data_IF_982560681647
#
_entry.id   IF_982560681647
#
_cell.length_a   1.000
_cell.length_b   1.000
_cell.length_c   1.000
_cell.angle_alpha   90.00
_cell.angle_beta   90.00
_cell.angle_gamma   90.00
#
_symmetry.space_group_name_H-M   'P 1'
#
loop_
_entity.id
_entity.type
_entity.pdbx_description
1 polymer ?
#
# COMPACT_ATOMS: atom_id res chain seq x y z
N UNK A 1 21.59 2.23 6.41
CA UNK A 1 20.63 3.65 6.97
C UNK A 1 20.50 4.83 6.25
N UNK A 2 19.37 5.41 5.94
CA UNK A 2 19.11 6.33 5.21
C UNK A 2 20.10 7.18 5.27
N UNK A 3 20.47 8.16 4.23
CA UNK A 3 21.69 9.20 4.14
C UNK A 3 20.77 10.40 3.42
N UNK A 4 21.15 11.68 4.55
CA UNK A 4 20.38 12.98 3.65
C UNK A 4 21.05 12.93 2.46
N UNK A 5 20.44 13.32 1.25
CA UNK A 5 21.52 13.84 0.38
C UNK A 5 22.38 15.37 0.61
N UNK A 6 23.65 15.36 -0.25
CA UNK A 6 24.14 16.41 -0.44
C UNK A 6 23.74 17.62 -0.37
N UNK A 7 23.01 17.06 -2.03
CA UNK A 7 21.82 17.96 -2.69
C UNK A 7 20.50 17.42 -3.12
N UNK A 8 19.49 17.74 -2.78
CA UNK A 8 18.43 17.40 -3.51
C UNK A 8 17.85 17.14 -4.56
N UNK A 9 18.16 15.78 -5.40
CA UNK A 9 17.94 15.53 -6.65
C UNK A 9 16.78 16.38 -7.55
N UNK A 10 17.37 18.00 -7.90
CA UNK A 10 16.25 18.48 -8.81
C UNK A 10 16.00 17.29 -10.08
N UNK A 11 14.37 16.89 -10.20
CA UNK A 11 13.75 16.35 -11.42
C UNK A 11 12.91 17.27 -11.59
N UNK A 12 12.16 16.79 -12.86
CA UNK A 12 10.63 17.33 -12.90
C UNK A 12 9.86 17.20 -12.23
N UNK A 13 9.31 16.51 -11.39
CA UNK A 13 8.74 15.98 -10.70
C UNK A 13 8.70 17.67 -9.60
N UNK A 14 9.76 17.63 -8.98
CA UNK A 14 10.53 18.69 -8.08
C UNK A 14 10.56 20.16 -8.78
N UNK A 15 10.39 20.35 -9.94
CA UNK A 15 10.62 21.59 -10.45
C UNK A 15 9.11 21.68 -11.15
N UNK A 16 8.22 20.88 -11.26
CA UNK A 16 6.83 20.82 -11.48
C UNK A 16 5.74 22.03 -11.63
N UNK A 17 5.79 22.53 -10.32
CA UNK A 17 5.24 23.92 -9.79
C UNK A 17 3.69 22.97 -9.64
N UNK A 18 3.28 22.00 -9.41
CA UNK A 18 2.00 21.05 -9.23
C UNK A 18 1.38 21.28 -7.93
N UNK A 19 2.29 20.59 -7.10
CA UNK A 19 2.04 20.97 -5.90
C UNK A 19 3.59 20.63 -5.29
N UNK A 20 3.49 20.81 -3.39
CA UNK A 20 4.97 21.10 -3.09
C UNK A 20 5.56 19.56 -2.84
N UNK A 21 7.18 19.41 -3.02
CA UNK A 21 7.48 18.48 -2.92
C UNK A 21 8.41 18.06 -1.82
N UNK A 22 8.17 17.36 -0.80
CA UNK A 22 8.82 17.03 0.79
C UNK A 22 9.93 16.51 0.16
N UNK A 23 11.28 17.08 0.48
CA UNK A 23 12.52 15.95 0.42
C UNK A 23 12.46 14.53 1.02
N UNK A 24 13.22 13.54 0.43
CA UNK A 24 13.01 12.33 0.66
C UNK A 24 14.72 12.35 0.92
N UNK A 25 14.98 10.94 1.60
CA UNK A 25 16.19 10.55 1.66
C UNK A 25 17.02 9.62 0.91
N UNK A 26 18.17 9.44 1.14
CA UNK A 26 18.99 8.37 -0.06
C UNK A 26 18.88 7.38 0.99
N UNK A 27 17.96 5.80 -0.02
CA UNK A 27 17.75 4.48 0.42
C UNK A 27 19.05 3.79 0.44
N UNK A 28 19.36 2.78 1.59
CA UNK A 28 20.43 1.50 1.11
C UNK A 28 19.14 0.59 0.70
N UNK A 29 20.18 -0.32 -0.28
CA UNK A 29 19.23 -1.49 -0.55
C UNK A 29 18.70 -2.48 0.60
N UNK A 30 19.28 -2.52 2.01
CA UNK A 30 18.83 -3.41 2.77
C UNK A 30 17.88 -2.30 3.85
N UNK A 31 17.54 -1.36 3.28
CA UNK A 31 16.90 -0.38 4.27
C UNK A 31 15.20 -1.50 4.07
N UNK A 32 14.44 -2.17 2.72
CA UNK A 32 13.69 -2.83 3.06
C UNK A 32 13.33 -4.06 4.44
N UNK A 33 14.51 -4.27 4.47
CA UNK A 33 14.63 -5.85 5.21
C UNK A 33 14.69 -5.41 7.04
N UNK A 34 15.34 -4.15 7.29
CA UNK A 34 14.88 -3.27 8.31
C UNK A 34 13.35 -2.57 8.49
N UNK A 35 13.02 -2.46 7.94
CA UNK A 35 11.58 -1.86 8.19
C UNK A 35 10.43 -3.38 8.23
N UNK A 36 11.12 -3.99 7.64
CA UNK A 36 10.44 -5.42 8.28
C UNK A 36 10.96 -5.77 9.64
N UNK A 37 11.88 -5.92 10.12
CA UNK A 37 12.61 -6.28 11.40
C UNK A 37 11.91 -5.16 12.46
N UNK A 38 11.48 -4.19 12.08
CA UNK A 38 11.28 -2.70 12.93
C UNK A 38 9.41 -3.34 13.41
N UNK A 39 8.90 -3.56 11.94
CA UNK A 39 7.62 -3.94 11.66
C UNK A 39 7.09 -5.00 12.88
N UNK A 40 7.75 -5.83 12.51
CA UNK A 40 7.79 -6.83 13.80
C UNK A 40 7.80 -6.75 15.07
N UNK A 41 8.93 -5.94 14.96
CA UNK A 41 9.37 -5.41 16.49
C UNK A 41 7.68 -5.19 17.04
N UNK A 42 7.29 -4.15 16.24
CA UNK A 42 5.81 -3.55 16.72
C UNK A 42 4.78 -4.38 16.65
N UNK A 43 4.43 -5.57 15.92
CA UNK A 43 3.65 -6.41 16.12
C UNK A 43 3.85 -7.59 16.94
N UNK A 44 5.07 -7.83 17.73
CA UNK A 44 5.50 -8.50 18.83
C UNK A 44 4.69 -7.68 20.33
N UNK A 45 5.32 -5.88 20.04
CA UNK A 45 4.27 -4.95 21.19
C UNK A 45 3.17 -5.36 21.25
N UNK A 46 2.60 -5.36 20.21
CA UNK A 46 1.43 -5.32 20.15
C UNK A 46 0.20 -6.21 19.57
N UNK A 47 0.34 -7.62 19.72
CA UNK A 47 -0.19 -8.61 18.95
C UNK A 47 -1.74 -8.27 19.53
N UNK A 48 -2.31 -7.83 19.81
CA UNK A 48 -4.24 -7.87 20.75
C UNK A 48 -4.40 -6.83 18.80
N UNK A 49 -3.74 -5.93 18.41
CA UNK A 49 -3.86 -4.72 17.74
C UNK A 49 -3.91 -5.56 16.05
N UNK A 50 -2.72 -5.79 16.44
CA UNK A 50 -2.18 -6.99 15.40
C UNK A 50 -2.88 -8.36 15.02
N UNK A 51 -3.67 -8.94 15.30
CA UNK A 51 -4.58 -9.68 14.94
C UNK A 51 -5.76 -9.26 14.92
N UNK A 52 -6.29 -8.30 15.42
CA UNK A 52 -7.36 -7.48 15.14
C UNK A 52 -7.39 -6.89 13.71
N UNK A 53 -6.77 -6.11 13.34
CA UNK A 53 -5.89 -5.87 11.95
C UNK A 53 -6.08 -6.87 11.06
N UNK A 54 -5.24 -7.90 11.33
CA UNK A 54 -5.15 -9.06 10.50
C UNK A 54 -6.00 -9.84 10.16
N UNK A 55 -7.35 -10.09 11.01
CA UNK A 55 -8.18 -10.89 10.83
C UNK A 55 -9.07 -10.37 9.97
N UNK A 56 -9.12 -8.80 10.31
CA UNK A 56 -10.04 -7.47 9.00
C UNK A 56 -9.36 -8.01 7.55
N UNK A 57 -8.41 -8.11 7.50
CA UNK A 57 -7.72 -8.26 5.98
C UNK A 57 -8.29 -9.64 5.80
N UNK A 58 -7.86 -10.30 6.37
CA UNK A 58 -8.40 -12.09 6.05
C UNK A 58 -9.62 -12.16 6.13
N UNK A 59 -11.00 -12.05 7.17
CA UNK A 59 -12.26 -12.01 6.91
C UNK A 59 -12.67 -11.06 5.50
N UNK A 60 -12.29 -9.83 5.42
CA UNK A 60 -13.11 -9.13 4.03
C UNK A 60 -12.94 -10.44 2.71
N UNK A 61 -11.30 -10.31 2.25
CA UNK A 61 -11.72 -11.45 1.47
C UNK A 61 -12.79 -12.85 1.51
N UNK A 62 -12.36 -13.44 2.92
CA UNK A 62 -13.39 -14.48 3.14
C UNK A 62 -14.90 -14.31 3.10
N UNK A 63 -15.29 -13.07 3.19
CA UNK A 63 -16.60 -12.38 3.49
C UNK A 63 -17.16 -12.29 1.73
N UNK A 64 -16.13 -12.03 0.79
CA UNK A 64 -16.13 -11.66 -0.90
C UNK A 64 -16.77 -13.52 -1.33
N UNK A 65 -15.31 -14.12 -1.41
CA UNK A 65 -15.36 -15.04 -1.61
C UNK A 65 -17.28 -16.58 -0.99
N UNK A 66 -17.86 -16.45 0.29
CA UNK A 66 -18.50 -16.73 0.85
C UNK A 66 -20.01 -15.93 -0.23
N UNK A 67 -19.89 -14.67 -0.37
CA UNK A 67 -21.53 -13.72 -0.75
C UNK A 67 -21.37 -14.10 -2.42
N UNK A 68 -19.88 -14.54 -2.89
CA UNK A 68 -20.03 -15.26 -4.50
C UNK A 68 -20.84 -16.66 -4.36
N UNK A 69 -20.61 -17.57 -3.58
CA UNK A 69 -20.81 -18.96 -2.87
C UNK A 69 -22.46 -18.97 -2.95
N UNK A 70 -22.89 -18.33 -2.00
CA UNK A 70 -24.30 -17.76 -1.82
C UNK A 70 -25.13 -17.19 -2.84
N UNK A 71 -24.41 -16.77 -3.54
CA UNK A 71 -25.12 -16.01 -4.75
C UNK A 71 -25.39 -16.63 -6.37
N UNK A 72 -24.10 -17.50 -6.55
CA UNK A 72 -23.67 -18.37 -7.61
C UNK A 72 -23.65 -16.79 -8.95
N UNK A 73 -23.33 -15.61 -8.27
CA UNK A 73 -23.01 -14.65 -9.29
C UNK A 73 -21.65 -14.02 -8.96
N UNK A 74 -20.37 -14.33 -9.56
CA UNK A 74 -19.39 -13.70 -9.80
C UNK A 74 -19.12 -12.83 -9.71
N UNK A 75 -19.80 -12.33 -10.93
CA UNK A 75 -20.04 -10.49 -11.15
C UNK A 75 -19.74 -9.81 -10.15
N UNK A 76 -20.09 -9.98 -8.58
CA UNK A 76 -20.00 -9.23 -7.39
C UNK A 76 -18.26 -9.26 -6.70
N UNK A 77 -17.62 -10.34 -7.69
CA UNK A 77 -16.32 -9.32 -7.30
C UNK A 77 -15.56 -8.56 -7.56
N UNK A 78 -16.07 -7.97 -9.00
CA UNK A 78 -15.90 -6.65 -8.92
C UNK A 78 -15.92 -5.34 -8.04
N UNK A 79 -17.57 -5.18 -7.82
CA UNK A 79 -17.52 -3.70 -6.96
C UNK A 79 -17.13 -4.35 -5.38
N UNK A 80 -16.70 -5.55 -5.03
CA UNK A 80 -16.15 -6.05 -3.86
C UNK A 80 -14.38 -5.79 -3.65
N UNK A 81 -13.75 -5.45 -5.27
CA UNK A 81 -12.61 -5.32 -4.81
C UNK A 81 -12.70 -3.73 -5.34
N UNK A 82 -13.53 -3.23 -5.69
CA UNK A 82 -13.57 -1.57 -5.81
C UNK A 82 -14.43 -1.23 -4.49
N UNK A 83 -14.46 -1.56 -3.57
CA UNK A 83 -15.20 -1.32 -2.40
C UNK A 83 -13.47 -1.90 -1.27
N UNK A 84 -13.08 -3.18 -1.33
CA UNK A 84 -12.08 -3.03 -0.42
C UNK A 84 -10.82 -2.28 -0.84
N UNK A 85 -10.79 -1.56 -2.16
CA UNK A 85 -9.65 -0.51 -1.77
C UNK A 85 -10.25 0.47 -1.74
N UNK A 86 -11.34 0.98 -1.85
CA UNK A 86 -11.92 2.11 -0.89
C UNK A 86 -11.16 1.82 0.63
N UNK A 87 -11.73 1.09 1.35
CA UNK A 87 -11.53 0.62 2.58
C UNK A 87 -9.71 0.40 2.84
N UNK A 88 -9.18 0.00 1.98
CA UNK A 88 -7.56 0.04 2.60
C UNK A 88 -7.19 1.22 2.97
N UNK A 89 -6.84 2.16 2.63
CA UNK A 89 -6.43 3.35 3.24
C UNK A 89 -6.42 3.30 4.86
N UNK A 90 -8.13 3.75 5.13
CA UNK A 90 -8.17 3.45 7.03
C UNK A 90 -7.91 1.85 7.28
N UNK A 91 -7.49 0.89 6.96
CA UNK A 91 -7.35 -0.08 7.46
C UNK A 91 -5.31 -0.16 7.58
N UNK A 92 -4.82 0.53 6.81
CA UNK A 92 -3.75 0.69 6.47
C UNK A 92 -3.00 1.99 7.77
N UNK A 93 -3.77 3.20 7.55
CA UNK A 93 -4.15 3.98 9.20
C UNK A 93 -4.31 3.81 10.48
N UNK A 94 -5.02 2.57 10.00
CA UNK A 94 -4.94 1.74 11.89
C UNK A 94 -3.57 1.58 12.32
N UNK A 95 -3.26 0.69 11.59
CA UNK A 95 -1.32 0.01 11.65
C UNK A 95 -0.73 0.98 12.21
N UNK A 96 -0.92 2.51 10.57
CA UNK A 96 0.71 3.58 10.65
C UNK A 96 0.22 4.06 12.17
N UNK A 97 -0.76 4.31 12.52
CA UNK A 97 -1.31 5.05 14.32
C UNK A 97 -0.93 4.35 15.06
N UNK A 98 -0.46 2.79 15.35
CA UNK A 98 -0.10 1.98 15.97
C UNK A 98 1.24 2.23 16.05
N UNK A 99 2.32 2.22 15.47
CA UNK A 99 3.21 2.19 15.10
C UNK A 99 4.15 3.65 15.21
N UNK A 100 2.95 4.46 15.09
CA UNK A 100 3.80 6.24 15.21
C UNK A 100 3.31 6.07 17.05
N UNK A 101 2.31 5.68 17.86
CA UNK A 101 1.88 5.69 18.98
C UNK A 101 3.16 5.11 19.91
N UNK A 102 3.41 3.88 19.36
CA UNK A 102 4.61 3.17 19.63
C UNK A 102 6.27 4.45 19.93
N UNK A 103 6.68 4.49 18.84
CA UNK A 103 7.44 5.14 18.75
C UNK A 103 7.36 6.76 19.38
N UNK A 104 6.30 7.29 20.25
CA UNK A 104 6.56 7.77 21.20
C UNK A 104 6.35 7.22 22.62
N UNK A 105 6.09 6.22 22.37
CA UNK A 105 6.21 5.75 24.10
C UNK A 105 4.53 5.68 24.72
N UNK A 106 3.89 5.50 23.90
CA UNK A 106 2.24 6.07 24.45
C UNK A 106 1.87 4.40 23.72
N UNK A 107 1.18 3.79 24.67
CA UNK A 107 -0.06 2.78 24.52
C UNK A 107 -0.93 2.90 23.14
N UNK A 108 -0.70 2.13 22.06
CA UNK A 108 -1.68 2.31 20.79
C UNK A 108 -3.04 1.73 21.49
N UNK A 109 -4.30 2.51 20.98
CA UNK A 109 -5.86 2.06 21.11
C UNK A 109 -6.34 2.30 19.33
N UNK A 110 -7.27 1.85 19.67
CA UNK A 110 -8.36 1.53 17.76
C UNK A 110 -9.21 2.79 18.19
N UNK A 111 -9.57 3.46 19.53
CA UNK A 111 -10.16 4.95 19.20
C UNK A 111 -8.80 5.81 19.32
N UNK A 112 -7.90 5.69 19.25
CA UNK A 112 -6.81 7.34 18.62
C UNK A 112 -6.60 7.36 17.02
N UNK A 113 -6.76 6.01 17.17
CA UNK A 113 -6.40 5.72 15.68
C UNK A 113 -7.95 5.95 14.54
N UNK A 114 -8.81 6.20 15.03
CA UNK A 114 -10.05 6.51 14.19
C UNK A 114 -9.77 8.13 14.24
N UNK A 115 -9.27 8.21 15.58
CA UNK A 115 -9.25 10.10 15.91
C UNK A 115 -8.17 10.68 15.06
N UNK A 116 -7.36 10.04 14.72
CA UNK A 116 -6.10 9.91 13.80
C UNK A 116 -6.61 10.36 12.37
N UNK A 117 -7.03 9.40 12.14
CA UNK A 117 -8.10 9.52 10.14
C UNK A 117 -8.52 10.76 10.48
N UNK A 118 -9.52 11.23 11.36
CA UNK A 118 -10.75 12.60 10.89
C UNK A 118 -9.80 13.74 10.77
N UNK A 119 -8.45 13.86 11.51
CA UNK A 119 -7.58 15.52 11.20
C UNK A 119 -7.85 15.29 9.97
N UNK A 120 -7.12 14.58 9.40
CA UNK A 120 -7.04 15.33 7.89
C UNK A 120 -8.22 14.21 6.86
N UNK A 121 -9.29 14.39 6.94
CA UNK A 121 -10.69 13.03 6.46
C UNK A 121 -10.82 13.55 5.00
N UNK A 122 -10.70 14.81 4.57
CA UNK A 122 -10.83 14.86 3.09
C UNK A 122 -9.69 14.53 2.30
N UNK A 123 -8.51 14.94 2.72
CA UNK A 123 -7.27 14.08 1.73
C UNK A 123 -7.45 12.91 2.32
N UNK A 124 -7.54 12.09 3.01
CA UNK A 124 -7.72 10.61 3.40
C UNK A 124 -8.93 10.31 2.47
N UNK A 125 -10.19 10.78 2.51
CA UNK A 125 -11.11 10.28 1.48
C UNK A 125 -10.90 10.26 0.02
N UNK A 126 -10.10 11.73 -0.12
CA UNK A 126 -9.73 11.69 -1.44
C UNK A 126 -8.76 11.13 -1.91
N UNK A 127 -7.81 10.16 -1.34
CA UNK A 127 -6.97 9.17 -1.69
C UNK A 127 -8.18 7.99 -1.85
N UNK A 128 -8.90 7.62 -0.98
CA UNK A 128 -9.81 6.08 -1.59
C UNK A 128 -10.36 6.38 -2.32
N UNK A 129 -10.88 7.42 -2.51
CA UNK A 129 -11.45 8.38 -3.97
C UNK A 129 -10.65 7.67 -5.26
N UNK A 130 -9.31 8.52 -5.08
CA UNK A 130 -8.14 8.15 -6.20
C UNK A 130 -7.97 6.61 -6.55
N UNK A 131 -8.25 5.89 -5.16
CA UNK A 131 -7.14 4.00 -5.46
C UNK A 131 -8.69 4.20 -6.14
N UNK A 132 -9.77 4.26 -5.81
CA UNK A 132 -11.33 3.52 -6.08
C UNK A 132 -11.33 3.75 -7.79
N UNK A 133 -10.91 4.95 -8.09
CA UNK A 133 -10.83 5.15 -9.86
C UNK A 133 -9.68 4.58 -10.55
N UNK A 134 -8.66 4.74 -9.63
CA UNK A 134 -7.60 3.54 -10.08
C UNK A 134 -7.65 2.02 -10.30
N UNK A 135 -8.61 2.12 -9.30
CA UNK A 135 -9.04 0.23 -9.27
C UNK A 135 -10.11 -0.14 -10.25
N UNK A 136 -11.04 0.68 -10.41
CA UNK A 136 -12.08 0.77 -12.02
C UNK A 136 -11.52 0.73 -13.05
N UNK A 137 -10.26 2.33 -13.56
CA UNK A 137 -9.52 1.75 -14.30
C UNK A 137 -8.89 0.65 -14.90
N UNK A 138 -8.07 0.13 -13.74
CA UNK A 138 -7.64 -1.66 -13.86
C UNK A 138 -8.28 -2.80 -14.20
N UNK A 139 -9.88 -2.40 -13.65
CA UNK A 139 -10.78 -3.20 -14.18
C UNK A 139 -10.98 -3.29 -15.37
N UNK A 140 -11.42 -1.85 -15.68
CA UNK A 140 -11.15 -1.76 -17.78
C UNK A 140 -10.20 -2.23 -18.23
N UNK A 141 -9.45 -2.32 -18.06
CA UNK A 141 -8.37 -3.02 -18.68
C UNK A 141 -7.85 -3.99 -18.93
N UNK A 142 -8.23 -4.46 -17.60
CA UNK A 142 -8.68 -6.42 -17.20
C UNK A 142 -9.83 -6.60 -18.58
N UNK A 143 -10.84 -6.21 -18.41
CA UNK A 143 -11.92 -6.65 -19.22
C UNK A 143 -11.57 -6.37 -20.42
N UNK A 144 -10.52 -5.38 -21.09
CA UNK A 144 -10.32 -5.26 -22.32
C UNK A 144 -9.67 -6.07 -22.72
N UNK A 145 -8.27 -6.63 -22.20
CA UNK A 145 -7.00 -8.48 -22.21
C UNK A 145 -8.50 -8.96 -22.20
N UNK A 146 -9.22 -9.27 -20.96
CA UNK A 146 -9.91 -10.53 -21.63
C UNK A 146 -10.85 -10.65 -22.61
N UNK A 147 -11.47 -9.14 -23.75
CA UNK A 147 -12.05 -9.20 -24.33
C UNK A 147 -11.05 -9.59 -25.96
N UNK A 148 -9.92 -9.23 -25.65
CA UNK A 148 -8.69 -9.74 -26.63
C UNK A 148 -8.38 -11.27 -26.63
N UNK A 149 -8.98 -12.08 -25.50
CA UNK A 149 -8.88 -14.00 -25.63
C UNK A 149 -10.16 -14.18 -26.01
N UNK A 150 -10.27 -14.65 -27.77
CA UNK A 150 -11.20 -15.91 -27.78
C UNK A 150 -12.15 -16.61 -26.98
N UNK A 151 -13.54 -16.61 -27.05
CA UNK A 151 -13.95 -17.57 -26.20
C UNK A 151 -14.14 -19.07 -26.41
N UNK A 152 -13.67 -19.56 -27.19
CA UNK A 152 -13.94 -20.61 -28.17
C UNK A 152 -12.49 -21.17 -28.41
N UNK A 153 -11.66 -20.98 -27.11
CA UNK A 153 -9.94 -22.08 -27.29
C UNK A 153 -10.40 -23.18 -25.69
N UNK A 154 -9.76 -23.95 -26.01
CA UNK A 154 -9.93 -25.18 -25.17
C UNK A 154 -8.94 -24.58 -23.82
N UNK A 155 -8.98 -24.95 -22.72
CA UNK A 155 -9.13 -24.23 -21.18
C UNK A 155 -7.76 -24.90 -21.23
N UNK A 156 -6.92 -24.87 -21.75
CA UNK A 156 -5.54 -25.77 -21.71
C UNK A 156 -4.81 -24.05 -20.96
N UNK A 157 -3.46 -24.98 -20.60
CA UNK A 157 -2.34 -24.22 -20.40
C UNK A 157 -1.62 -23.19 -21.40
N UNK A 158 -1.27 -23.92 -22.01
CA UNK A 158 -0.32 -23.62 -23.25
C UNK A 158 -1.50 -22.75 -24.37
N UNK A 159 -2.81 -22.75 -24.26
CA UNK A 159 -3.75 -22.09 -25.03
C UNK A 159 -4.00 -20.78 -24.23
N UNK A 160 -3.74 -21.00 -23.16
CA UNK A 160 -3.64 -19.62 -21.70
C UNK A 160 -3.07 -19.04 -22.03
N UNK A 161 -1.57 -19.12 -22.47
CA UNK A 161 -0.54 -18.97 -22.09
C UNK A 161 -0.13 -17.22 -22.88
N UNK A 162 -0.29 -17.06 -23.52
CA UNK A 162 -0.55 -15.53 -24.06
C UNK A 162 -1.31 -14.67 -22.99
N UNK A 163 -2.60 -15.05 -23.11
CA UNK A 163 -3.78 -14.47 -21.96
C UNK A 163 -2.53 -13.91 -20.50
N UNK A 164 -2.04 -15.00 -20.25
CA UNK A 164 -1.19 -15.00 -18.70
C UNK A 164 0.08 -14.20 -18.76
N UNK A 165 0.53 -14.06 -19.88
CA UNK A 165 2.16 -13.26 -20.09
C UNK A 165 1.39 -11.72 -20.08
N UNK A 166 0.08 -11.60 -20.91
CA UNK A 166 0.39 -9.85 -21.41
C UNK A 166 -0.66 -9.55 -20.04
N UNK A 167 -1.79 -10.32 -19.47
CA UNK A 167 -2.25 -9.95 -18.07
C UNK A 167 -1.02 -9.73 -17.08
N UNK A 168 -0.03 -10.53 -16.97
CA UNK A 168 0.87 -10.37 -15.86
C UNK A 168 1.40 -9.12 -16.41
N UNK A 169 2.27 -8.86 -17.35
CA UNK A 169 3.19 -7.88 -17.90
C UNK A 169 2.16 -6.38 -17.51
N UNK A 170 1.24 -6.26 -18.02
CA UNK A 170 0.08 -4.97 -18.08
C UNK A 170 0.05 -4.78 -16.40
N UNK A 171 -0.39 -6.22 -15.63
CA UNK A 171 -0.46 -6.04 -14.16
C UNK A 171 0.64 -5.65 -13.47
N UNK A 172 2.09 -5.95 -13.89
CA UNK A 172 2.90 -5.77 -13.26
C UNK A 172 3.70 -3.75 -13.53
N UNK A 173 3.20 -3.68 -14.81
CA UNK A 173 3.20 -2.07 -15.14
C UNK A 173 2.37 -1.12 -14.28
N UNK A 174 1.33 -1.59 -13.89
CA UNK A 174 0.03 -1.03 -12.97
C UNK A 174 0.55 -1.30 -11.80
N UNK A 175 1.06 -2.40 -11.08
CA UNK A 175 1.54 -2.72 -9.69
C UNK A 175 3.08 -1.53 -9.35
N UNK A 176 3.47 -1.12 -10.57
CA UNK A 176 5.11 -0.19 -10.33
C UNK A 176 4.04 0.71 -9.75
N UNK A 177 3.53 1.50 -11.09
CA UNK A 177 2.59 2.43 -10.73
C UNK A 177 1.85 2.89 -9.61
N UNK A 178 0.94 1.96 -8.98
CA UNK A 178 0.75 1.99 -8.14
C UNK A 178 1.54 2.09 -6.59
N UNK A 179 2.41 1.49 -6.80
CA UNK A 179 3.77 1.51 -5.82
C UNK A 179 4.61 3.20 -5.78
N UNK A 180 4.42 3.77 -7.10
CA UNK A 180 4.64 5.25 -6.96
C UNK A 180 3.63 5.91 -6.43
N UNK A 181 2.76 5.94 -6.25
CA UNK A 181 1.53 6.55 -6.41
C UNK A 181 1.03 6.61 -4.58
N UNK A 182 1.57 5.69 -4.14
CA UNK A 182 0.63 5.06 -2.57
C UNK A 182 1.68 4.56 -1.56
N UNK A 183 2.93 4.37 -1.69
CA UNK A 183 4.04 3.61 -0.77
C UNK A 183 4.28 4.53 0.01
N UNK A 184 3.99 6.22 -0.08
CA UNK A 184 3.92 7.17 1.12
C UNK A 184 3.22 7.84 1.40
N UNK A 185 2.00 7.75 0.37
CA UNK A 185 0.72 8.74 0.52
C UNK A 185 -0.19 8.61 1.83
N UNK A 186 -0.28 7.39 2.03
CA UNK A 186 -1.07 7.47 3.28
C UNK A 186 -0.56 7.99 4.65
N UNK A 187 0.22 7.33 4.80
CA UNK A 187 1.55 7.60 5.99
C UNK A 187 1.70 9.31 6.00
N UNK A 188 1.84 10.13 4.49
CA UNK A 188 1.83 11.33 4.82
C UNK A 188 0.64 11.85 4.80
N UNK A 189 -0.50 11.58 4.81
CA UNK A 189 -2.14 12.40 4.77
C UNK A 189 -1.64 11.71 6.47
N UNK A 190 -1.32 10.98 7.30
CA UNK A 190 -1.78 10.63 8.56
C UNK A 190 -0.80 11.49 8.80
N UNK A 191 0.10 11.90 9.34
CA UNK A 191 1.09 12.13 9.76
C UNK A 191 1.54 13.98 9.89
N UNK A 192 0.48 14.31 8.58
CA UNK A 192 0.81 15.72 8.27
C UNK A 192 -0.15 16.40 7.46
N UNK A 193 -0.88 17.49 7.83
CA UNK A 193 -1.92 18.01 7.32
C UNK A 193 -1.49 18.84 6.08
N UNK A 194 -1.03 18.29 4.80
CA UNK A 194 -1.03 18.49 3.36
C UNK A 194 -2.07 17.90 3.08
N UNK A 195 -2.17 18.98 1.10
CA UNK A 195 -3.08 17.99 0.53
C UNK A 195 -2.67 17.18 -0.08
N UNK A 196 -3.56 16.33 -0.89
CA UNK A 196 -3.66 14.64 -1.81
C UNK A 196 -2.20 15.03 -2.35
N UNK A 197 -2.45 16.13 -3.52
CA UNK A 197 -1.59 16.61 -4.55
C UNK A 197 0.25 16.72 -4.04
N UNK A 198 0.48 16.91 -2.72
CA UNK A 198 1.66 16.94 -1.77
C UNK A 198 1.66 15.41 -1.96
N UNK A 199 1.30 14.97 -1.03
CA UNK A 199 1.01 13.82 -0.87
C UNK A 199 1.58 12.67 -1.73
N UNK A 200 0.63 12.72 -3.18
CA UNK A 200 1.19 11.86 -4.43
C UNK A 200 2.55 11.81 -4.73
N UNK A 201 2.86 13.96 -5.30
CA UNK A 201 3.95 13.88 -5.52
C UNK A 201 5.37 13.60 -5.07
N UNK A 202 5.56 13.81 -3.74
CA UNK A 202 6.37 13.35 -2.58
C UNK A 202 6.89 11.49 -2.29
N UNK A 203 5.68 11.01 -2.63
CA UNK A 203 5.51 9.49 -2.86
C UNK A 203 6.00 9.51 -4.27
N UNK A 204 5.75 9.72 -5.37
CA UNK A 204 6.33 9.53 -6.43
C UNK A 204 7.59 9.73 -6.76
N UNK A 205 8.10 11.17 -6.17
CA UNK A 205 9.91 11.39 -5.95
C UNK A 205 10.56 10.60 -5.38
N UNK A 206 9.81 10.17 -3.80
CA UNK A 206 10.89 9.09 -3.07
C UNK A 206 11.05 7.99 -4.01
N UNK A 207 10.07 7.23 -4.25
CA UNK A 207 10.45 5.80 -5.44
C UNK A 207 11.21 6.55 -6.62
N UNK A 208 11.13 7.43 -7.12
CA UNK A 208 12.02 8.20 -8.87
C UNK A 208 13.18 7.55 -8.01
N UNK A 209 13.67 8.56 -7.10
CA UNK A 209 14.75 8.82 -6.55
C UNK A 209 15.61 7.31 -6.02
N UNK A 210 14.71 6.60 -5.25
CA UNK A 210 15.44 5.51 -4.50
C UNK A 210 14.71 3.91 -5.40
N UNK A 211 14.59 4.11 -6.45
CA UNK A 211 14.47 2.75 -7.50
C UNK A 211 14.48 1.65 -7.07
N UNK A 212 16.15 1.45 -6.87
CA UNK A 212 16.62 0.06 -6.52
C UNK A 212 16.07 -0.36 -5.41
N UNK A 213 15.87 -0.05 -4.18
CA UNK A 213 15.35 -0.15 -2.45
C UNK A 213 13.75 -0.31 -3.14
N UNK A 214 13.25 0.54 -3.52
CA UNK A 214 11.33 0.82 -3.73
C UNK A 214 11.36 -0.72 -4.51
N UNK A 215 11.88 -0.89 -5.73
CA UNK A 215 11.77 -2.14 -6.53
C UNK A 215 11.78 -3.02 -5.21
N UNK A 216 12.65 -3.64 -4.70
CA UNK A 216 12.58 -4.60 -3.77
C UNK A 216 11.32 -4.41 -2.53
N UNK A 217 11.21 -3.53 -1.87
CA UNK A 217 10.31 -3.11 -1.46
C UNK A 217 8.71 -3.80 -1.91
N UNK A 218 8.93 -3.02 -3.11
CA UNK A 218 7.69 -3.70 -3.96
C UNK A 218 7.85 -5.19 -4.34
N UNK A 219 8.44 -6.12 -4.44
CA UNK A 219 8.74 -7.13 -4.55
C UNK A 219 8.34 -7.93 -3.01
N UNK A 220 8.85 -7.47 -2.00
CA UNK A 220 8.33 -8.22 -0.87
C UNK A 220 7.02 -8.24 -0.62
N UNK A 221 5.92 -7.00 -0.82
CA UNK A 221 4.75 -6.70 -0.63
C UNK A 221 4.07 -7.95 -1.71
N UNK A 222 4.71 -7.77 -2.77
CA UNK A 222 4.04 -8.50 -3.64
C UNK A 222 3.90 -10.10 -3.51
N UNK A 223 4.87 -10.43 -2.89
CA UNK A 223 5.19 -11.94 -2.06
C UNK A 223 4.31 -12.17 -1.07
N UNK A 224 4.24 -11.29 -0.17
CA UNK A 224 3.49 -11.45 0.89
C UNK A 224 2.40 -11.56 0.26
N UNK A 225 1.60 -10.70 -0.34
CA UNK A 225 0.14 -11.00 -0.90
C UNK A 225 -0.27 -11.93 -1.68
N UNK A 226 1.01 -12.95 -2.21
CA UNK A 226 0.94 -13.48 -3.33
C UNK A 226 0.94 -15.22 -1.94
N UNK A 227 1.72 -15.20 -0.89
CA UNK A 227 1.66 -16.10 0.27
C UNK A 227 0.49 -16.02 0.72
N UNK A 228 -0.10 -14.88 0.76
CA UNK A 228 -1.99 -14.86 1.41
C UNK A 228 -2.67 -15.46 0.63
N UNK A 229 -2.92 -15.29 -0.45
CA UNK A 229 -3.58 -15.63 -1.78
C UNK A 229 -3.32 -17.05 -1.52
N UNK A 230 -1.57 -17.86 -1.89
CA UNK A 230 -1.56 -19.22 -1.74
C UNK A 230 -1.93 -19.85 -0.28
N UNK A 231 -2.57 -19.21 0.54
CA UNK A 231 -2.70 -19.97 2.10
C UNK A 231 -4.14 -19.59 2.33
N UNK A 232 -5.11 -18.99 1.12
CA UNK A 232 -6.59 -18.82 1.18
C UNK A 232 -6.61 -17.96 2.31
N UNK A 233 -6.09 -16.54 1.92
CA UNK A 233 -6.03 -15.45 2.89
C UNK A 233 -5.76 -15.78 4.22
N UNK A 234 -5.13 -16.97 5.21
CA UNK A 234 -4.78 -17.29 6.34
C UNK A 234 -3.17 -16.51 6.63
N UNK A 235 -2.65 -16.50 5.82
CA UNK A 235 -1.60 -15.74 5.58
C UNK A 235 -1.47 -14.08 5.83
N UNK A 236 -2.55 -13.50 5.72
CA UNK A 236 -2.69 -12.05 5.12
C UNK A 236 -3.34 -11.61 7.02
N UNK A 237 -3.53 -12.38 8.31
CA UNK A 237 -3.56 -12.15 9.50
C UNK A 237 -2.12 -11.99 10.01
N UNK A 238 -1.25 -12.43 9.25
CA UNK A 238 0.33 -11.78 9.98
C UNK A 238 0.83 -10.92 8.75
N UNK A 239 0.72 -10.96 7.62
CA UNK A 239 1.47 -10.47 6.58
C UNK A 239 0.97 -9.28 6.57
N UNK A 240 -0.13 -8.61 6.83
CA UNK A 240 -0.92 -7.81 5.89
C UNK A 240 -0.50 -6.56 7.58
N UNK A 241 -0.52 -7.11 9.13
CA UNK A 241 -0.18 -6.12 9.44
C UNK A 241 1.21 -5.70 9.95
N UNK A 242 2.11 -7.11 9.38
CA UNK A 242 3.97 -7.09 9.70
C UNK A 242 3.95 -5.80 8.43
N UNK A 243 3.01 -6.02 7.37
CA UNK A 243 3.58 -5.10 5.98
C UNK A 243 3.23 -3.54 6.26
N UNK A 244 2.36 -3.49 6.65
CA UNK A 244 1.49 -2.27 7.82
C UNK A 244 2.57 -1.35 8.35
N UNK A 245 3.18 -2.02 9.56
CA UNK A 245 4.05 -1.32 10.56
C UNK A 245 5.11 -1.41 9.54
N UNK A 246 5.75 -2.30 9.07
CA UNK A 246 7.12 -1.74 8.34
C UNK A 246 6.87 -0.71 7.24
N UNK A 247 5.80 -0.42 6.60
CA UNK A 247 5.36 0.73 5.62
C UNK A 247 5.42 2.04 6.45
N UNK A 248 5.35 2.30 8.04
CA UNK A 248 5.78 3.17 8.62
C UNK A 248 6.86 3.30 8.86
N UNK A 249 7.50 2.60 9.10
CA UNK A 249 9.00 2.20 9.55
C UNK A 249 10.27 3.00 8.06
N UNK A 250 9.03 2.14 6.79
CA UNK A 250 9.99 3.03 5.49
C UNK A 250 9.59 4.74 5.25
N UNK A 251 8.45 5.08 5.56
CA UNK A 251 7.91 6.52 5.75
C UNK A 251 9.08 7.56 6.64
N UNK A 252 9.18 6.95 7.60
CA UNK A 252 9.40 7.50 8.59
C UNK A 252 11.42 7.58 8.11
N UNK A 253 11.78 6.72 7.93
CA UNK A 253 13.21 6.82 7.06
C UNK A 253 13.37 6.96 6.13
N UNK A 254 12.90 7.31 4.81
CA UNK A 254 12.37 7.78 3.48
C UNK A 254 12.01 9.48 3.58
N UNK A 255 11.31 9.91 4.26
CA UNK A 255 10.75 11.32 4.06
C UNK A 255 11.30 12.20 5.09
N UNK A 256 12.03 13.09 4.90
CA UNK A 256 12.51 14.27 5.42
C UNK A 256 11.50 14.75 6.70
N UNK A 257 11.91 15.13 8.14
CA UNK A 257 11.00 16.16 8.49
C UNK A 257 11.97 17.34 8.84
N UNK A 258 11.18 18.34 8.98
CA UNK A 258 11.56 20.22 9.52
C UNK A 258 12.17 19.71 10.59
N UNK A 259 11.89 19.52 11.74
CA UNK A 259 11.81 18.97 12.94
C UNK A 259 12.12 18.00 13.57
N UNK A 260 13.25 17.41 13.97
CA UNK A 260 13.96 16.10 14.17
C UNK A 260 13.12 15.60 15.06
N UNK A 261 12.49 14.40 15.01
CA UNK A 261 11.72 13.38 15.44
C UNK A 261 12.32 13.53 17.07
N UNK A 262 11.47 13.99 17.93
CA UNK A 262 12.44 13.63 19.33
C UNK A 262 12.30 11.98 20.00
N UNK A 263 12.24 11.46 19.59
CA UNK A 263 12.32 9.27 19.85
C UNK A 263 12.71 8.94 18.75
N UNK A 264 13.70 8.77 18.24
CA UNK A 264 14.76 7.96 17.34
C UNK A 264 15.12 7.02 18.39
#
# INVERSE_FOLDING_TARGET
>A
MSHKFEETPENAITQSGIARVIPCKELDLGDPIKWLSLGLRDALRTPGLTLFYGLLFAVIPWAIVALVQMTGWHLVILPAIVCFMLVGPFLAAGLYDTSWELEKGHKPSLWHSIKAMKRNAVNEWGFGILLMVLMIFWLRVASLIHALYPSNVETTLESLMPFLVLGTIVGAVFTVGMLFITAFTQPILMERKVDLGTAVLTSVNAVWVNKVPMMIWGAIIFTAVAIGFVTGFVGFIVLMPLIGYASWHAYIDTIETKVARKYE
#
